data_IF_188991808858
#
_entry.id   IF_188991808858
#
_cell.length_a   1.000
_cell.length_b   1.000
_cell.length_c   1.000
_cell.angle_alpha   90.00
_cell.angle_beta   90.00
_cell.angle_gamma   90.00
#
_symmetry.space_group_name_H-M   'P 1'
#
loop_
_entity.id
_entity.type
_entity.pdbx_description
1 polymer ?
#
# COMPACT_ATOMS: atom_id res chain seq x y z
N UNK A 1 -4.63 -2.48 31.47
CA UNK A 1 -5.01 -1.96 30.61
C UNK A 1 -4.27 -1.17 29.61
N UNK A 2 -4.77 -0.71 28.45
CA UNK A 2 -4.02 -0.23 27.26
C UNK A 2 -5.01 1.28 27.49
N UNK A 3 -4.26 2.57 27.34
CA UNK A 3 -4.77 3.92 27.68
C UNK A 3 -5.20 3.80 26.01
N UNK A 4 -6.26 4.42 25.54
CA UNK A 4 -6.71 4.73 24.35
C UNK A 4 -5.60 5.10 23.02
N UNK A 5 -4.60 6.40 23.58
CA UNK A 5 -3.47 6.37 22.75
C UNK A 5 -2.57 5.43 22.53
N UNK A 6 -2.31 4.29 23.37
CA UNK A 6 -1.60 3.19 22.90
C UNK A 6 -2.17 2.24 22.28
N UNK A 7 -3.65 2.35 21.99
CA UNK A 7 -4.52 1.35 21.29
C UNK A 7 -4.50 1.82 20.07
N UNK A 8 -4.39 3.49 19.58
CA UNK A 8 -4.76 4.12 18.50
C UNK A 8 -3.00 3.59 17.65
N UNK A 9 -1.30 3.69 18.87
CA UNK A 9 -0.43 4.42 18.22
C UNK A 9 -0.57 2.44 17.74
N UNK A 10 -0.60 1.40 18.32
CA UNK A 10 -0.52 0.23 18.22
C UNK A 10 -1.55 -0.16 16.63
N UNK A 11 -2.77 0.26 16.32
CA UNK A 11 -2.98 0.32 15.12
C UNK A 11 -3.03 0.60 13.51
N UNK A 12 -2.32 2.08 14.32
CA UNK A 12 -1.25 2.93 13.18
C UNK A 12 -0.15 1.99 12.72
N UNK A 13 0.72 0.76 13.77
CA UNK A 13 1.77 0.51 13.54
C UNK A 13 1.65 -0.33 12.95
N UNK A 14 0.37 -1.12 13.16
CA UNK A 14 0.02 -2.25 12.40
C UNK A 14 -0.39 -2.16 10.58
N UNK A 15 -0.68 -1.04 10.30
CA UNK A 15 -0.93 -0.72 8.87
C UNK A 15 -0.11 -0.42 8.44
N UNK A 16 1.00 0.88 9.17
CA UNK A 16 1.81 1.46 8.63
C UNK A 16 3.07 -0.15 7.97
N UNK A 17 2.86 -1.00 9.19
CA UNK A 17 3.94 -2.27 8.87
C UNK A 17 3.21 -2.71 7.47
N UNK A 18 2.27 -3.40 7.68
CA UNK A 18 1.61 -4.08 6.14
C UNK A 18 1.81 -3.01 5.28
N UNK A 19 1.75 -1.85 4.87
CA UNK A 19 1.58 -0.76 3.95
C UNK A 19 3.09 -0.76 3.13
N UNK A 20 3.99 -0.86 4.40
CA UNK A 20 5.50 -0.70 3.73
C UNK A 20 6.41 -1.81 3.84
N UNK A 21 6.00 -2.95 4.09
CA UNK A 21 6.46 -4.02 4.04
C UNK A 21 5.67 -5.34 3.43
N UNK A 22 6.15 -6.17 2.94
CA UNK A 22 5.54 -6.86 1.72
C UNK A 22 4.87 -7.82 3.04
N UNK A 23 3.91 -7.72 3.88
CA UNK A 23 3.59 -8.90 4.94
C UNK A 23 1.90 -8.97 4.24
N UNK A 24 1.85 -10.54 5.00
CA UNK A 24 0.96 -10.87 4.55
C UNK A 24 -0.43 -10.63 5.78
N UNK A 25 -1.49 -10.95 5.94
CA UNK A 25 -2.44 -10.75 7.02
C UNK A 25 -1.92 -11.73 8.00
N UNK A 26 -2.07 -12.96 7.54
CA UNK A 26 -0.87 -13.86 8.57
C UNK A 26 0.21 -13.30 9.90
N UNK A 27 0.78 -12.99 8.55
CA UNK A 27 2.18 -12.65 9.44
C UNK A 27 2.21 -11.21 10.36
N UNK A 28 0.94 -10.54 9.88
CA UNK A 28 0.56 -9.31 10.84
C UNK A 28 0.29 -10.14 12.09
N UNK A 29 -0.87 -11.25 11.59
CA UNK A 29 -1.66 -11.69 13.00
C UNK A 29 -0.28 -11.98 13.92
N UNK A 30 0.54 -12.53 13.25
CA UNK A 30 1.86 -13.27 13.77
C UNK A 30 3.04 -12.63 14.44
N UNK A 31 2.91 -11.49 14.02
CA UNK A 31 3.44 -10.30 15.04
C UNK A 31 2.89 -9.60 16.34
N UNK A 32 1.58 -9.40 16.12
CA UNK A 32 0.87 -9.07 17.30
C UNK A 32 0.35 -10.28 17.94
N UNK A 33 0.63 -11.50 17.71
CA UNK A 33 0.46 -12.70 19.06
C UNK A 33 1.56 -12.30 19.53
N UNK A 34 3.04 -12.64 18.83
CA UNK A 34 4.32 -12.21 19.80
C UNK A 34 4.36 -10.83 20.42
N UNK A 35 3.65 -10.22 21.09
CA UNK A 35 4.02 -8.98 21.14
C UNK A 35 2.68 -9.07 22.23
N UNK A 36 1.98 -10.39 22.17
CA UNK A 36 1.17 -10.65 23.50
C UNK A 36 -0.91 -9.90 23.05
N UNK A 37 -0.90 -10.04 21.83
CA UNK A 37 -2.07 -9.43 21.62
C UNK A 37 -2.90 -10.53 20.72
N UNK A 38 -3.67 -11.16 20.74
CA UNK A 38 -5.04 -11.98 20.05
C UNK A 38 -5.38 -11.44 19.45
N UNK A 39 -5.47 -10.97 17.90
CA UNK A 39 -5.88 -10.28 17.35
C UNK A 39 -6.34 -10.70 16.19
N UNK A 40 -8.05 -10.89 15.57
CA UNK A 40 -8.42 -11.52 14.60
C UNK A 40 -7.71 -10.93 12.91
N UNK A 41 -7.69 -11.47 12.09
CA UNK A 41 -7.20 -11.41 10.60
C UNK A 41 -8.20 -10.02 10.12
N UNK A 42 -9.29 -10.44 10.71
CA UNK A 42 -10.51 -9.24 9.94
C UNK A 42 -10.39 -8.00 10.41
N UNK A 43 -10.25 -8.02 12.30
CA UNK A 43 -9.70 -6.53 12.63
C UNK A 43 -8.52 -6.22 11.76
N UNK A 44 -7.61 -6.48 11.29
CA UNK A 44 -6.70 -5.91 10.83
C UNK A 44 -6.53 -5.81 9.44
N UNK A 45 -7.64 -6.55 8.60
CA UNK A 45 -8.80 -6.25 7.24
C UNK A 45 -9.16 -4.94 7.75
N UNK A 46 -10.14 -4.74 8.37
CA UNK A 46 -10.97 -3.88 8.70
C UNK A 46 -10.36 -2.57 9.08
N UNK A 47 -9.05 -2.66 9.94
CA UNK A 47 -7.83 -1.34 9.97
C UNK A 47 -7.18 -0.96 8.97
N UNK A 48 -6.78 -1.75 7.85
CA UNK A 48 -6.02 -1.74 6.69
C UNK A 48 -6.96 -0.93 5.79
N UNK A 49 -7.94 -1.04 5.76
CA UNK A 49 -9.53 -0.50 5.06
C UNK A 49 -9.73 0.82 5.31
N UNK A 50 -9.68 0.76 6.70
CA UNK A 50 -10.24 2.09 7.00
C UNK A 50 -9.09 2.99 7.25
N UNK A 51 -7.76 2.55 7.74
CA UNK A 51 -6.98 3.83 7.52
C UNK A 51 -5.79 4.16 6.43
N UNK A 52 -5.67 3.11 5.58
CA UNK A 52 -4.80 3.29 4.33
C UNK A 52 -4.59 4.20 3.47
N UNK A 53 -6.19 4.67 3.12
CA UNK A 53 -6.37 6.11 2.19
C UNK A 53 -5.61 7.07 3.56
N UNK A 54 -6.41 7.45 4.35
CA UNK A 54 -5.77 8.22 5.02
C UNK A 54 -4.35 8.35 5.22
N UNK A 55 -3.58 7.37 5.89
CA UNK A 55 -2.21 7.56 5.77
C UNK A 55 -1.44 7.98 4.29
N UNK A 56 -1.94 7.23 3.16
CA UNK A 56 -1.48 7.52 2.04
C UNK A 56 -1.63 8.91 1.61
N UNK A 57 -2.65 9.91 1.92
CA UNK A 57 -3.16 10.99 2.08
C UNK A 57 -1.65 11.85 2.53
N UNK A 58 -1.67 11.82 3.39
CA UNK A 58 -0.76 12.30 4.78
C UNK A 58 0.67 12.01 4.50
N UNK A 59 1.02 10.71 3.52
CA UNK A 59 2.61 10.31 3.72
C UNK A 59 2.94 10.69 2.61
N UNK A 60 2.16 11.09 1.15
CA UNK A 60 2.75 11.20 0.05
C UNK A 60 3.07 12.72 -0.23
N UNK A 61 2.55 13.72 0.97
CA UNK A 61 3.23 15.07 0.74
C UNK A 61 4.73 14.81 1.13
N UNK A 62 5.41 14.04 2.22
CA UNK A 62 6.46 13.81 2.25
C UNK A 62 7.52 13.69 1.69
N UNK A 63 6.51 12.36 0.64
CA UNK A 63 7.47 11.62 -0.65
C UNK A 63 7.48 12.35 -1.76
N UNK A 64 6.70 13.55 -2.51
CA UNK A 64 6.84 14.01 -3.06
C UNK A 64 7.92 15.10 -3.43
N UNK A 65 9.32 14.46 -3.78
CA UNK A 65 10.53 15.16 -4.28
C UNK A 65 10.69 14.26 -5.54
N UNK A 66 10.26 14.41 -6.87
CA UNK A 66 9.87 13.94 -7.98
C UNK A 66 10.87 14.94 -8.72
N UNK A 67 12.11 13.73 -9.16
CA UNK A 67 13.07 14.17 -9.77
C UNK A 67 12.66 14.89 -11.45
N UNK A 68 13.69 15.47 -11.92
CA UNK A 68 13.01 15.79 -13.80
C UNK A 68 12.84 15.32 -14.39
N UNK A 69 13.20 13.83 -13.97
CA UNK A 69 12.62 12.64 -15.37
C UNK A 69 12.63 11.56 -14.39
N UNK A 70 11.09 10.94 -15.22
CA UNK A 70 10.36 9.46 -15.35
C UNK A 70 10.28 8.98 -16.05
N UNK A 71 9.57 7.95 -15.91
CA UNK A 71 9.75 6.61 -16.65
C UNK A 71 8.20 6.01 -16.51
N UNK A 72 7.41 5.00 -17.37
CA UNK A 72 6.09 3.97 -17.06
C UNK A 72 6.63 3.32 -17.30
N UNK A 73 6.56 1.86 -16.31
CA UNK A 73 6.71 0.68 -16.82
C UNK A 73 5.66 -0.20 -16.95
N UNK A 74 5.11 -0.98 -18.04
CA UNK A 74 3.82 -1.63 -18.06
C UNK A 74 3.88 -3.05 -17.55
N UNK A 75 3.03 -3.72 -17.09
CA UNK A 75 3.42 -5.20 -16.68
C UNK A 75 2.00 -5.40 -16.78
N UNK A 76 1.83 -7.13 -16.73
CA UNK A 76 0.29 -7.64 -16.76
C UNK A 76 0.48 -8.35 -15.17
N UNK A 77 -0.81 -8.31 -14.86
CA UNK A 77 -0.97 -8.80 -13.63
C UNK A 77 -2.25 -9.56 -13.49
N UNK A 78 -2.51 -10.96 -13.02
CA UNK A 78 -3.72 -11.79 -12.80
C UNK A 78 -4.43 -11.03 -11.09
N UNK A 79 -6.00 -10.33 -11.77
CA UNK A 79 -6.98 -10.42 -10.08
C UNK A 79 -8.30 -10.85 -10.36
N UNK A 80 -8.18 -11.61 -9.47
CA UNK A 80 -9.60 -12.18 -9.37
C UNK A 80 -9.41 -12.85 -10.42
N UNK A 81 -8.13 -13.60 -10.86
CA UNK A 81 -8.80 -14.48 -12.08
C UNK A 81 -8.59 -13.87 -13.47
N UNK A 82 -8.84 -12.65 -13.67
CA UNK A 82 -8.97 -11.67 -14.85
C UNK A 82 -7.00 -11.13 -15.46
N UNK A 83 -6.72 -11.46 -16.72
CA UNK A 83 -5.15 -10.63 -16.49
C UNK A 83 -5.65 -8.94 -16.73
N UNK A 84 -4.69 -8.10 -16.47
CA UNK A 84 -5.00 -6.92 -16.38
C UNK A 84 -3.56 -6.21 -16.50
N UNK A 85 -3.56 -5.10 -16.99
CA UNK A 85 -2.19 -4.29 -17.03
C UNK A 85 -2.33 -3.03 -16.31
N UNK A 86 -0.96 -3.23 -15.36
CA UNK A 86 -0.57 -2.38 -14.38
C UNK A 86 0.40 -1.62 -15.40
N UNK A 87 0.24 0.30 -15.37
CA UNK A 87 1.17 0.74 -15.71
C UNK A 87 1.75 1.63 -14.29
N UNK A 88 3.26 1.33 -13.87
CA UNK A 88 3.79 1.76 -12.95
C UNK A 88 4.61 3.59 -13.32
N UNK A 89 4.35 4.60 -13.10
CA UNK A 89 5.19 5.59 -13.15
C UNK A 89 6.44 5.60 -12.32
N UNK A 90 7.66 5.35 -12.58
CA UNK A 90 8.84 5.57 -11.49
C UNK A 90 9.56 7.00 -11.84
N UNK A 91 10.21 7.50 -10.88
CA UNK A 91 11.62 8.39 -10.89
C UNK A 91 12.84 7.88 -11.46
N UNK A 92 13.96 8.93 -11.41
CA UNK A 92 14.99 7.83 -11.67
C UNK A 92 15.91 6.94 -10.51
N UNK A 93 15.51 7.13 -9.21
CA UNK A 93 15.76 6.89 -8.19
C UNK A 93 15.11 5.04 -7.86
N UNK A 94 14.26 4.66 -8.61
CA UNK A 94 13.12 3.72 -8.73
C UNK A 94 11.83 4.15 -7.52
N UNK A 95 11.34 5.25 -7.90
CA UNK A 95 10.47 5.68 -6.27
C UNK A 95 9.15 5.59 -7.42
N UNK A 96 8.36 4.96 -6.93
CA UNK A 96 7.05 5.22 -7.32
C UNK A 96 5.97 6.20 -7.20
N UNK A 97 6.28 6.69 -8.38
CA UNK A 97 5.04 8.09 -8.47
C UNK A 97 3.83 7.72 -8.21
N UNK A 98 3.51 7.59 -9.51
CA UNK A 98 1.95 6.75 -9.53
C UNK A 98 1.84 5.23 -10.30
N UNK A 99 0.38 4.86 -10.03
CA UNK A 99 -0.22 2.94 -10.60
C UNK A 99 -1.46 3.18 -11.32
N UNK A 100 -1.25 2.91 -12.07
CA UNK A 100 -2.53 2.62 -12.97
C UNK A 100 -3.21 0.99 -13.36
N UNK A 101 -4.17 0.41 -13.05
CA UNK A 101 -4.65 -0.81 -13.20
C UNK A 101 -5.68 -0.79 -14.35
N UNK A 102 -5.85 -1.25 -15.84
CA UNK A 102 -6.37 -1.06 -16.92
C UNK A 102 -6.96 -2.59 -16.97
N UNK A 103 -8.28 -3.18 -17.59
CA UNK A 103 -8.22 -3.94 -18.30
C UNK A 103 -7.90 -3.90 -19.77
N UNK A 104 -7.55 -3.09 -20.32
CA UNK A 104 -7.02 -3.46 -21.58
C UNK A 104 -5.70 -2.20 -21.72
N UNK A 105 -4.82 -2.86 -22.46
CA UNK A 105 -3.81 -2.37 -23.18
C UNK A 105 -4.23 -0.72 -23.95
N UNK A 106 -3.56 0.31 -23.06
CA UNK A 106 -4.10 1.60 -23.44
C UNK A 106 -3.02 2.16 -23.65
N UNK A 107 -2.30 3.01 -24.54
CA UNK A 107 -1.41 3.82 -24.69
C UNK A 107 -1.63 5.30 -24.68
N UNK A 108 -2.97 5.57 -24.44
CA UNK A 108 -3.71 7.11 -24.16
C UNK A 108 -3.21 7.11 -22.47
N UNK A 109 -3.18 6.08 -21.77
CA UNK A 109 -3.23 5.25 -20.34
C UNK A 109 -1.67 5.34 -20.08
N UNK A 110 -0.71 5.67 -20.68
CA UNK A 110 0.59 4.94 -20.82
C UNK A 110 1.13 6.47 -20.64
N UNK A 111 0.69 7.71 -21.61
CA UNK A 111 0.97 9.02 -22.02
C UNK A 111 0.35 9.95 -20.52
N UNK A 112 -0.43 9.59 -19.66
CA UNK A 112 -1.16 10.11 -18.98
C UNK A 112 -0.11 10.52 -17.05
N UNK A 113 0.68 10.00 -17.28
CA UNK A 113 1.38 10.43 -16.20
C UNK A 113 2.45 11.11 -16.52
#
# INVERSE_FOLDING_TARGET
>A
MYSNESILSLILLTVRWYLRYNLSFRDSVEIMEERGLSISYITIIRWIHQYSSELDKRIRYHLKKINDSWRVDETYIKVKGQWKYLYCAVDFKENTIDFYLSKTRDLKTAKCF
#
